data_IF_538323168060
#
_entry.id   IF_538323168060
#
_cell.length_a   1.000
_cell.length_b   1.000
_cell.length_c   1.000
_cell.angle_alpha   90.00
_cell.angle_beta   90.00
_cell.angle_gamma   90.00
#
_symmetry.space_group_name_H-M   'P 1'
#
loop_
_entity.id
_entity.type
_entity.pdbx_description
1 polymer ?
#
# COMPACT_ATOMS: atom_id res chain seq x y z
N UNK A 1 -14.71 6.74 3.54
CA UNK A 1 -13.79 7.85 3.84
C UNK A 1 -12.42 7.30 3.33
N UNK A 2 -11.33 8.26 2.54
CA UNK A 2 -10.32 7.52 1.95
C UNK A 2 -8.83 7.92 2.51
N UNK A 3 -8.02 6.68 3.34
CA UNK A 3 -7.30 7.12 3.67
C UNK A 3 -5.88 6.60 2.86
N UNK A 4 -4.71 7.20 3.14
CA UNK A 4 -3.38 7.14 2.27
C UNK A 4 -1.95 6.45 3.14
N UNK A 5 -1.29 5.21 2.77
CA UNK A 5 -0.59 4.76 3.43
C UNK A 5 0.30 4.60 2.37
N UNK A 6 1.78 4.64 3.18
CA UNK A 6 2.81 4.23 2.51
C UNK A 6 3.61 3.33 2.74
N UNK A 7 3.35 2.40 1.40
CA UNK A 7 3.47 0.27 1.14
C UNK A 7 4.97 0.70 0.83
N UNK A 8 5.81 -0.33 1.33
CA UNK A 8 6.96 -0.57 0.64
C UNK A 8 7.11 -2.20 -0.02
N UNK A 9 7.75 -1.73 -1.53
CA UNK A 9 7.52 -2.71 -2.77
C UNK A 9 8.19 -3.97 -2.24
N UNK A 10 7.82 -4.81 -2.32
CA UNK A 10 8.48 -6.43 -1.63
C UNK A 10 9.77 -6.57 -3.16
N UNK A 11 10.71 -7.19 -3.17
CA UNK A 11 11.42 -7.45 -4.05
C UNK A 11 11.75 -6.21 -4.88
N UNK A 12 11.80 -5.05 -4.67
CA UNK A 12 12.49 -4.06 -5.57
C UNK A 12 13.22 -3.26 -4.72
N UNK A 13 14.17 -2.30 -5.44
CA UNK A 13 14.59 -1.15 -4.75
C UNK A 13 14.10 0.02 -4.56
N UNK A 14 12.85 0.34 -4.72
CA UNK A 14 12.19 1.36 -4.70
C UNK A 14 11.76 2.07 -3.38
N UNK A 15 12.05 3.40 -3.62
CA UNK A 15 11.00 4.11 -2.24
C UNK A 15 10.07 3.63 -1.99
N UNK A 16 9.78 3.56 -0.90
CA UNK A 16 8.02 3.85 -0.25
C UNK A 16 7.41 4.48 -1.61
N UNK A 17 6.57 3.79 -1.90
CA UNK A 17 5.19 4.37 -2.58
C UNK A 17 3.94 4.99 -2.02
N UNK A 18 3.36 5.47 -2.21
CA UNK A 18 2.01 6.31 -1.56
C UNK A 18 0.78 5.61 -1.99
N UNK A 19 0.07 4.20 -1.36
CA UNK A 19 -1.07 4.33 -2.04
C UNK A 19 -2.54 4.70 -1.37
N UNK A 20 -3.93 4.70 -1.89
CA UNK A 20 -5.09 5.20 -1.00
C UNK A 20 -5.92 4.01 -0.76
N UNK A 21 -6.48 3.59 0.21
CA UNK A 21 -7.64 2.57 0.26
C UNK A 21 -8.68 3.44 1.52
N UNK A 22 -9.68 2.51 1.36
CA UNK A 22 -11.00 2.93 1.74
C UNK A 22 -11.24 2.62 2.91
N UNK A 23 -10.23 1.68 3.80
CA UNK A 23 -10.50 1.49 5.00
C UNK A 23 -9.36 1.16 5.99
N UNK A 24 -9.14 1.48 7.22
CA UNK A 24 -7.99 1.16 7.52
C UNK A 24 -7.46 0.45 7.65
N UNK A 25 -6.44 0.33 7.85
CA UNK A 25 -4.89 -1.33 8.12
C UNK A 25 -4.50 -1.00 9.22
N UNK A 26 -3.75 -2.52 9.62
CA UNK A 26 -3.13 -2.19 10.71
C UNK A 26 -1.93 -1.95 9.71
N UNK A 27 -0.44 -1.69 10.41
CA UNK A 27 0.92 -1.43 9.83
C UNK A 27 1.25 -2.95 9.64
N UNK A 28 2.28 -2.79 8.62
CA UNK A 28 2.66 -4.53 8.44
C UNK A 28 1.92 -5.43 7.58
N UNK A 29 0.75 -4.85 7.31
CA UNK A 29 -0.48 -5.67 6.06
C UNK A 29 0.13 -5.73 4.71
N UNK A 30 -0.33 -6.94 4.44
CA UNK A 30 0.99 -7.25 3.23
C UNK A 30 -0.40 -7.08 2.28
N UNK A 31 0.02 -6.28 1.15
CA UNK A 31 -1.28 -5.92 -0.12
C UNK A 31 -0.77 -6.04 -1.17
N UNK A 32 -1.59 -6.25 -2.60
CA UNK A 32 -1.52 -5.99 -3.28
C UNK A 32 -1.16 -4.70 -4.29
N UNK A 33 -0.40 -3.79 -4.90
CA UNK A 33 -1.06 -2.73 -5.78
C UNK A 33 0.08 -3.12 -6.75
N UNK A 34 -0.62 -2.17 -7.95
CA UNK A 34 -0.13 -2.61 -8.84
C UNK A 34 1.21 -0.59 -9.03
N UNK A 35 2.12 -2.08 -9.69
CA UNK A 35 3.54 -1.02 -9.88
C UNK A 35 3.53 -1.03 -11.88
N UNK A 36 4.22 0.14 -12.64
CA UNK A 36 4.49 -0.21 -13.58
C UNK A 36 3.65 -1.45 -14.49
N UNK A 37 2.38 -0.99 -14.48
CA UNK A 37 1.33 -1.87 -14.94
C UNK A 37 1.21 -3.84 -14.28
N UNK A 38 1.75 -3.99 -13.61
CA UNK A 38 2.05 -5.11 -12.69
C UNK A 38 0.98 -5.23 -11.55
N UNK A 39 0.97 -6.42 -10.97
CA UNK A 39 1.11 -6.50 -9.42
C UNK A 39 1.82 -6.97 -8.97
N UNK A 40 1.87 -6.11 -7.84
CA UNK A 40 3.20 -6.64 -6.80
C UNK A 40 2.81 -6.30 -5.30
N UNK A 41 3.72 -7.22 -4.64
CA UNK A 41 2.93 -7.20 -3.39
C UNK A 41 4.14 -6.30 -2.35
N UNK A 42 3.39 -5.82 -1.45
CA UNK A 42 3.91 -4.67 -0.42
C UNK A 42 3.41 -4.99 1.30
N UNK A 43 4.24 -3.97 1.83
CA UNK A 43 3.98 -3.50 3.15
C UNK A 43 3.39 -2.98 3.67
N UNK A 44 2.56 -2.60 4.28
CA UNK A 44 2.26 -1.45 4.82
C UNK A 44 3.15 -0.71 5.95
N UNK A 45 3.84 0.35 5.62
CA UNK A 45 4.51 0.99 6.75
C UNK A 45 3.92 2.00 7.88
N UNK A 46 3.00 3.01 7.02
CA UNK A 46 2.45 3.64 7.77
C UNK A 46 1.64 4.51 6.86
N UNK A 47 0.82 4.99 7.74
CA UNK A 47 -0.68 5.90 7.39
C UNK A 47 -0.09 7.36 7.61
N UNK A 48 -0.57 8.07 5.79
CA UNK A 48 0.16 9.01 5.58
C UNK A 48 -1.12 10.10 5.61
N UNK A 49 -1.05 11.09 5.21
CA UNK A 49 -1.71 12.05 5.01
C UNK A 49 -1.94 12.46 3.72
N UNK A 50 -3.35 13.06 2.93
CA UNK A 50 -3.69 12.82 1.52
C UNK A 50 -1.82 13.47 0.66
N UNK A 51 -1.66 13.05 0.25
CA UNK A 51 -0.09 13.62 -0.53
C UNK A 51 -1.06 14.54 -2.03
N UNK A 52 -0.34 15.70 -2.45
CA UNK A 52 -0.40 16.78 -3.21
C UNK A 52 -0.52 15.94 -4.99
N UNK A 53 -0.10 14.71 -4.84
CA UNK A 53 -0.33 14.23 -6.28
C UNK A 53 -1.25 13.06 -6.09
N UNK A 54 -1.39 12.61 -7.56
CA UNK A 54 -2.44 11.46 -7.17
C UNK A 54 -2.19 10.04 -7.12
N UNK A 55 -2.51 9.34 -6.01
CA UNK A 55 -2.24 8.19 -5.92
C UNK A 55 -3.67 6.91 -6.54
N UNK A 56 -2.94 5.81 -6.47
CA UNK A 56 -3.21 4.82 -7.13
C UNK A 56 -4.21 3.80 -6.23
N UNK A 57 -5.45 3.39 -6.04
CA UNK A 57 -5.70 2.17 -4.71
C UNK A 57 -4.56 1.40 -4.73
N UNK A 58 -4.66 0.57 -3.58
CA UNK A 58 -4.37 -0.94 -2.50
C UNK A 58 -5.32 -1.68 -3.79
N UNK A 59 -4.80 -2.92 -4.06
CA UNK A 59 -5.63 -3.82 -5.16
C UNK A 59 -6.34 -4.47 -4.20
N UNK A 60 -5.91 -4.99 -3.23
CA UNK A 60 -6.11 -6.01 -2.32
C UNK A 60 -5.50 -6.05 -1.24
N UNK A 61 -6.07 -6.76 0.21
CA UNK A 61 -5.13 -6.77 1.33
C UNK A 61 -5.29 -8.42 1.40
N UNK A 62 -4.06 -8.54 1.41
CA UNK A 62 -3.51 -10.38 2.11
C UNK A 62 -4.40 -11.03 3.48
N UNK A 63 -5.41 -11.73 3.45
CA UNK A 63 -5.83 -11.79 4.73
C UNK A 63 -5.09 -12.35 6.26
N UNK A 64 -3.88 -12.99 5.51
CA UNK A 64 -3.19 -13.51 6.39
C UNK A 64 -2.53 -13.46 7.20
N UNK A 65 -2.25 -13.55 7.61
CA UNK A 65 -1.43 -13.04 8.13
C UNK A 65 -0.99 -13.00 9.27
N UNK A 66 -0.72 -12.88 9.39
CA UNK A 66 -0.16 -12.40 10.55
C UNK A 66 -0.13 -13.22 11.48
N UNK A 67 0.49 -14.05 11.61
CA UNK A 67 0.43 -14.34 12.54
C UNK A 67 0.43 -14.16 13.47
#
# INVERSE_FOLDING_TARGET
MTLYYEVAVTGHNLKPLTYSFSDKLPLGSIVEIPVSKKQKSGVVLREVEKPEFKTQPITSVSPSLIL
#
